data_IF_399752530367
#
_entry.id   IF_399752530367
#
_cell.length_a   1.000
_cell.length_b   1.000
_cell.length_c   1.000
_cell.angle_alpha   90.00
_cell.angle_beta   90.00
_cell.angle_gamma   90.00
#
_symmetry.space_group_name_H-M   'P 1'
#
loop_
_entity.id
_entity.type
_entity.pdbx_description
1 polymer ?
#
# COMPACT_ATOMS: atom_id res chain seq x y z
N UNK A 1 -2.04 23.09 9.87
CA UNK A 1 -2.62 22.76 10.87
C UNK A 1 -4.14 22.37 9.90
N UNK A 2 -4.16 20.69 10.49
CA UNK A 2 -5.02 20.05 10.34
C UNK A 2 -6.41 20.63 11.24
N UNK A 3 -8.03 20.63 11.18
CA UNK A 3 -8.93 20.25 12.09
C UNK A 3 -9.66 19.77 11.89
N UNK A 4 -10.40 18.63 12.47
CA UNK A 4 -11.61 17.57 11.97
C UNK A 4 -12.66 18.44 12.94
N UNK A 5 -13.77 18.95 12.07
CA UNK A 5 -14.42 19.77 12.87
C UNK A 5 -15.72 18.66 13.26
N UNK A 6 -16.71 19.10 14.15
CA UNK A 6 -17.61 18.43 14.76
C UNK A 6 -18.77 19.59 15.11
N UNK A 7 -19.52 19.18 15.95
CA UNK A 7 -20.88 19.99 16.41
C UNK A 7 -20.40 21.01 17.67
N UNK A 8 -19.32 20.07 18.33
CA UNK A 8 -18.90 20.91 19.44
C UNK A 8 -17.82 21.57 18.81
N UNK A 9 -17.08 22.14 18.24
CA UNK A 9 -16.12 22.42 18.04
C UNK A 9 -15.37 23.23 17.09
N UNK A 10 -16.96 23.19 15.73
CA UNK A 10 -17.36 23.99 14.57
C UNK A 10 -16.88 25.33 14.67
N UNK A 11 -17.73 25.85 15.89
CA UNK A 11 -17.33 27.73 16.01
C UNK A 11 -16.25 28.02 16.56
N UNK A 12 -15.62 27.51 17.67
CA UNK A 12 -14.37 27.75 17.91
C UNK A 12 -13.11 27.73 16.71
N UNK A 13 -13.48 26.96 15.70
CA UNK A 13 -12.16 26.39 14.51
C UNK A 13 -12.84 27.61 13.57
N UNK A 14 -13.62 28.14 13.55
CA UNK A 14 -14.03 29.41 12.40
C UNK A 14 -13.29 30.11 13.54
N UNK A 15 -13.97 30.69 14.70
CA UNK A 15 -13.60 31.74 14.88
C UNK A 15 -12.07 31.96 16.30
N UNK A 16 -12.06 31.85 17.33
CA UNK A 16 -11.21 31.52 18.06
C UNK A 16 -9.82 31.03 17.93
N UNK A 17 -9.79 29.95 17.50
CA UNK A 17 -8.43 29.60 16.86
C UNK A 17 -8.17 29.50 15.29
N UNK A 18 -8.74 30.09 14.66
CA UNK A 18 -7.77 31.13 13.29
C UNK A 18 -7.32 32.28 14.07
N UNK A 19 -7.49 33.17 14.87
CA UNK A 19 -6.89 34.22 15.05
C UNK A 19 -5.71 33.46 15.82
N UNK A 20 -5.77 32.48 17.19
CA UNK A 20 -4.65 32.25 17.80
C UNK A 20 -3.37 31.19 16.53
N UNK A 21 -3.57 30.21 15.56
CA UNK A 21 -3.03 29.88 14.63
C UNK A 21 -2.23 30.89 13.63
N UNK A 22 -3.23 31.87 13.49
CA UNK A 22 -2.35 33.46 12.99
C UNK A 22 -1.62 34.21 13.41
N UNK A 23 -2.00 34.42 14.88
CA UNK A 23 -0.43 34.81 16.24
C UNK A 23 0.90 33.94 15.69
N UNK A 24 0.91 32.93 15.89
CA UNK A 24 1.44 31.58 15.57
C UNK A 24 2.27 30.99 14.33
N UNK A 25 1.86 31.99 13.48
CA UNK A 25 2.52 31.85 12.27
C UNK A 25 2.32 30.81 11.28
N UNK A 26 1.15 29.83 11.78
CA UNK A 26 0.79 28.96 11.04
C UNK A 26 0.21 29.26 9.61
N UNK A 27 1.40 28.45 8.48
CA UNK A 27 1.36 29.22 7.50
C UNK A 27 -0.39 28.80 6.86
N UNK A 28 -0.76 27.63 7.11
CA UNK A 28 -1.88 26.90 6.41
C UNK A 28 -2.79 26.67 7.69
N UNK A 29 -4.26 26.62 7.21
CA UNK A 29 -5.30 26.12 8.60
C UNK A 29 -6.25 25.43 7.48
N UNK A 30 -6.21 24.28 7.61
CA UNK A 30 -7.19 23.34 7.33
C UNK A 30 -8.75 22.86 8.34
N UNK A 31 -9.73 22.51 7.59
CA UNK A 31 -10.34 21.88 8.38
C UNK A 31 -11.54 21.25 7.47
N UNK A 32 -11.63 20.23 8.07
CA UNK A 32 -12.56 18.83 7.15
C UNK A 32 -13.78 18.59 8.33
N UNK A 33 -14.66 18.35 7.55
CA UNK A 33 -16.35 17.66 8.11
C UNK A 33 -16.57 16.16 7.72
N UNK A 34 -16.37 15.16 8.34
CA UNK A 34 -16.53 14.30 8.19
C UNK A 34 -17.79 14.11 7.89
N UNK A 35 -18.83 14.65 8.57
CA UNK A 35 -20.31 14.31 8.22
C UNK A 35 -20.84 15.47 6.98
N UNK A 36 -20.91 16.42 7.14
CA UNK A 36 -20.82 17.47 6.29
C UNK A 36 -22.32 18.42 6.67
N UNK A 37 -22.06 18.08 7.99
CA UNK A 37 -23.68 18.82 9.09
C UNK A 37 -22.90 20.37 9.44
N UNK A 38 -22.19 20.63 9.24
CA UNK A 38 -21.08 21.96 9.59
C UNK A 38 -20.35 22.56 8.58
N UNK A 39 -19.64 22.10 7.94
CA UNK A 39 -18.94 22.69 6.63
C UNK A 39 -19.62 22.58 5.18
N UNK A 40 -19.48 23.62 4.53
CA UNK A 40 -19.71 23.87 3.17
C UNK A 40 -18.68 24.95 2.41
N UNK A 41 -17.94 24.80 1.45
CA UNK A 41 -17.56 23.24 1.38
C UNK A 41 -17.06 21.84 2.40
N UNK A 42 -17.07 20.86 2.62
CA UNK A 42 -16.55 20.02 3.55
C UNK A 42 -15.31 20.02 4.08
N UNK A 43 -14.74 20.61 3.21
CA UNK A 43 -13.22 20.92 3.04
C UNK A 43 -13.00 22.03 2.75
N UNK A 44 -12.11 22.71 3.55
CA UNK A 44 -11.68 24.16 3.77
C UNK A 44 -9.90 24.52 3.79
N UNK A 45 -9.44 25.46 3.12
CA UNK A 45 -7.64 25.53 3.41
C UNK A 45 -8.27 26.73 3.32
N UNK A 46 -7.12 27.25 4.28
CA UNK A 46 -7.10 28.99 4.65
C UNK A 46 -5.47 28.73 4.65
N UNK A 47 -5.05 30.10 3.37
CA UNK A 47 -3.11 30.69 3.77
C UNK A 47 -3.22 31.77 4.51
N UNK A 48 -2.16 31.78 5.29
CA UNK A 48 -1.67 32.85 6.09
C UNK A 48 -0.94 33.88 5.29
N UNK A 49 -1.72 35.10 5.08
CA UNK A 49 -1.11 36.45 4.38
C UNK A 49 -1.22 37.21 5.54
N UNK A 50 0.17 37.44 6.09
CA UNK A 50 0.86 38.91 6.56
C UNK A 50 0.71 38.32 7.97
N UNK A 51 -1.08 38.60 8.63
CA UNK A 51 -1.17 38.15 10.19
C UNK A 51 -3.07 38.11 10.15
N UNK A 52 -3.48 37.68 8.82
CA UNK A 52 -5.30 37.21 8.41
C UNK A 52 -5.03 35.77 7.63
N UNK A 53 -5.87 35.22 7.70
CA UNK A 53 -6.13 34.00 7.01
C UNK A 53 -7.20 34.37 5.51
N UNK A 54 -6.61 33.49 4.44
CA UNK A 54 -7.23 33.39 3.31
C UNK A 54 -8.00 32.26 2.61
N UNK A 55 -9.13 32.11 2.02
CA UNK A 55 -9.20 31.22 1.55
C UNK A 55 -8.38 30.44 0.18
N UNK A 56 -7.60 29.52 0.58
CA UNK A 56 -7.17 28.77 -0.72
C UNK A 56 -8.24 27.99 -1.66
N UNK A 57 -7.85 28.56 -3.12
CA UNK A 57 -8.72 27.87 -4.01
C UNK A 57 -9.10 26.74 -3.98
N UNK A 58 -10.79 25.93 -4.08
CA UNK A 58 -10.93 24.76 -4.03
C UNK A 58 -11.20 24.37 -5.53
N UNK A 59 -10.93 23.78 -5.91
CA UNK A 59 -11.17 22.69 -7.19
C UNK A 59 -12.53 21.61 -7.04
N UNK A 60 -13.87 21.88 -7.61
CA UNK A 60 -14.96 21.16 -7.56
C UNK A 60 -14.73 20.46 -8.67
N UNK A 61 -15.17 18.74 -8.08
CA UNK A 61 -14.67 17.60 -9.13
C UNK A 61 -16.40 17.20 -9.72
N UNK A 62 -16.40 15.65 -9.98
CA UNK A 62 -17.56 15.13 -10.16
C UNK A 62 -18.20 15.20 -8.76
N UNK A 63 -19.26 15.62 -8.46
CA UNK A 63 -20.52 15.54 -7.46
C UNK A 63 -19.63 16.61 -6.49
N UNK A 64 -19.75 15.63 -4.95
CA UNK A 64 -19.29 16.08 -3.98
C UNK A 64 -17.70 15.88 -3.42
N UNK A 65 -17.07 15.78 -4.45
CA UNK A 65 -15.65 15.52 -4.74
C UNK A 65 -14.94 16.97 -4.44
N UNK A 66 -14.00 16.84 -3.99
CA UNK A 66 -12.77 18.68 -3.99
C UNK A 66 -11.30 18.14 -3.62
N UNK A 67 -10.99 19.25 -4.74
CA UNK A 67 -9.34 19.25 -4.80
C UNK A 67 -8.78 20.53 -4.21
N UNK A 68 -8.08 20.48 -3.12
CA UNK A 68 -7.08 21.60 -2.85
C UNK A 68 -5.97 21.41 -2.48
N UNK A 69 -4.75 22.07 -3.62
CA UNK A 69 -3.24 22.20 -2.72
C UNK A 69 -2.68 22.61 -1.88
N UNK A 70 -2.12 22.00 -1.17
CA UNK A 70 -1.45 22.48 0.05
C UNK A 70 0.82 22.89 -0.88
N UNK A 71 0.59 24.13 -0.40
CA UNK A 71 2.07 24.12 -0.83
C UNK A 71 2.94 24.03 0.27
N UNK A 72 2.31 24.16 1.43
CA UNK A 72 3.15 24.02 2.86
C UNK A 72 3.38 22.18 2.48
N UNK A 73 2.89 21.33 2.88
CA UNK A 73 2.88 20.25 2.26
C UNK A 73 3.52 19.59 0.97
N UNK A 74 3.44 20.33 0.07
CA UNK A 74 3.66 19.57 -1.33
C UNK A 74 2.16 18.92 -2.13
N UNK A 75 1.23 18.70 -1.14
CA UNK A 75 0.47 17.91 -1.75
C UNK A 75 -1.16 18.33 -1.97
N UNK A 76 -1.66 17.40 -2.69
CA UNK A 76 -3.10 17.74 -2.70
C UNK A 76 -3.97 16.65 -1.87
N UNK A 77 -4.86 17.88 -1.40
CA UNK A 77 -5.93 17.29 -0.30
C UNK A 77 -6.95 17.13 -1.26
N UNK A 78 -7.96 16.16 -1.53
CA UNK A 78 -9.19 15.39 -1.84
C UNK A 78 -10.06 14.89 -0.86
N UNK A 79 -11.12 15.58 -1.01
CA UNK A 79 -12.64 15.02 -0.96
C UNK A 79 -12.95 13.59 -1.89
N UNK A 80 -12.85 12.67 -1.22
CA UNK A 80 -13.03 11.39 -2.27
C UNK A 80 -14.14 10.56 -1.49
N UNK A 81 -15.35 10.67 -2.01
CA UNK A 81 -16.73 9.89 -1.41
C UNK A 81 -16.60 10.26 0.16
N UNK A 82 -16.69 11.59 0.38
CA UNK A 82 -16.35 11.98 1.56
C UNK A 82 -15.43 11.49 2.82
N UNK A 83 -14.51 11.03 1.79
CA UNK A 83 -12.81 10.94 3.11
C UNK A 83 -12.20 12.10 2.52
N UNK A 84 -11.53 12.43 3.70
CA UNK A 84 -10.08 13.70 3.12
C UNK A 84 -9.05 12.16 2.89
N UNK A 85 -8.53 12.70 1.94
CA UNK A 85 -7.07 11.72 1.34
C UNK A 85 -6.33 12.88 1.09
N UNK A 86 -5.05 12.31 0.70
CA UNK A 86 -3.73 13.42 0.47
C UNK A 86 -3.08 12.21 -0.24
N UNK A 87 -2.82 12.73 -1.63
CA UNK A 87 -1.70 12.46 -3.07
C UNK A 87 -1.00 13.08 -3.23
N UNK A 88 -0.31 12.93 -3.81
CA UNK A 88 1.34 13.34 -4.08
C UNK A 88 1.00 14.11 -5.52
N UNK A 89 1.88 15.57 -5.38
CA UNK A 89 0.95 16.84 -6.37
C UNK A 89 1.56 16.22 -7.59
N UNK A 90 2.80 15.94 -7.81
CA UNK A 90 3.47 15.50 -9.27
C UNK A 90 3.26 14.46 -9.66
N UNK A 91 2.74 13.00 -9.43
CA UNK A 91 2.19 11.95 -9.52
C UNK A 91 0.59 11.75 -9.45
N UNK A 92 -0.45 12.38 -8.82
CA UNK A 92 -1.64 12.18 -8.27
C UNK A 92 -1.80 10.65 -7.69
N UNK A 93 -0.92 9.92 -7.19
CA UNK A 93 -0.97 8.94 -6.80
C UNK A 93 -2.02 9.46 -5.30
N UNK A 94 -2.39 8.65 -4.61
CA UNK A 94 -2.66 8.70 -2.81
C UNK A 94 -1.89 8.50 -2.22
N UNK A 95 -1.61 8.96 -1.14
CA UNK A 95 -0.79 8.49 0.04
C UNK A 95 -1.42 7.66 0.64
N UNK A 96 -0.58 6.33 1.29
CA UNK A 96 -1.47 5.29 1.48
C UNK A 96 -1.24 5.57 3.40
N UNK A 97 -2.29 5.10 4.26
CA UNK A 97 -2.66 5.43 5.69
C UNK A 97 -1.45 4.54 5.82
N UNK A 98 -0.95 4.99 7.26
CA UNK A 98 -0.20 3.74 8.21
C UNK A 98 -0.44 2.34 8.12
N UNK A 99 -2.09 1.92 8.34
CA UNK A 99 -2.98 0.67 8.32
C UNK A 99 -2.48 0.31 6.99
N UNK A 100 -2.50 0.76 5.42
CA UNK A 100 -2.75 0.22 4.70
C UNK A 100 -1.33 -0.17 4.03
N UNK A 101 -0.31 1.14 4.50
CA UNK A 101 1.01 0.45 4.18
C UNK A 101 1.78 -0.56 4.93
N UNK A 102 1.19 -1.32 6.20
CA UNK A 102 1.17 -1.90 6.90
C UNK A 102 0.98 -3.27 6.47
N UNK A 103 -0.58 -3.16 5.98
CA UNK A 103 -1.14 -4.78 5.19
C UNK A 103 -0.30 -4.54 4.05
N UNK A 104 -0.09 -3.91 3.44
CA UNK A 104 0.99 -4.18 2.12
C UNK A 104 2.07 -5.04 2.21
N UNK A 105 2.82 -4.21 3.52
CA UNK A 105 4.15 -5.19 4.07
C UNK A 105 3.83 -6.99 4.26
N UNK A 106 2.43 -6.83 4.82
CA UNK A 106 2.57 -7.98 5.32
C UNK A 106 2.17 -8.71 4.30
N UNK A 107 1.00 -9.00 2.79
CA UNK A 107 0.98 -9.23 1.88
C UNK A 107 2.29 -9.63 1.27
N UNK A 108 3.04 -9.01 1.09
CA UNK A 108 4.62 -8.97 -0.07
C UNK A 108 5.20 -10.09 1.38
N UNK A 109 5.79 -10.06 2.00
CA UNK A 109 6.59 -10.86 3.18
C UNK A 109 5.74 -11.96 2.74
N UNK A 110 4.10 -12.65 2.83
CA UNK A 110 3.82 -14.01 3.11
C UNK A 110 4.17 -13.98 1.79
N UNK A 111 3.53 -13.53 0.60
CA UNK A 111 4.22 -13.99 -0.91
C UNK A 111 5.46 -14.09 -1.42
N UNK A 112 6.46 -13.53 -0.62
CA UNK A 112 7.86 -13.70 -0.52
C UNK A 112 8.15 -15.12 -0.02
N UNK A 113 7.41 -15.79 1.10
CA UNK A 113 7.58 -16.83 2.19
C UNK A 113 7.20 -18.06 1.48
N UNK A 114 6.03 -17.67 0.72
CA UNK A 114 5.01 -18.56 -0.17
C UNK A 114 6.65 -18.80 -1.57
N UNK A 115 6.65 -17.91 -2.22
CA UNK A 115 7.25 -17.99 -3.02
C UNK A 115 8.91 -19.31 -2.85
N UNK A 116 9.15 -18.72 -1.12
CA UNK A 116 10.65 -19.52 -0.92
C UNK A 116 10.32 -20.61 -0.89
N UNK A 117 9.59 -21.22 -0.27
CA UNK A 117 8.49 -22.50 -0.26
C UNK A 117 8.90 -23.23 -1.16
N UNK A 118 7.86 -22.78 -2.11
CA UNK A 118 7.31 -23.26 -3.59
C UNK A 118 9.20 -23.43 -3.93
N UNK A 119 9.98 -22.66 -3.94
CA UNK A 119 11.26 -22.91 -4.43
C UNK A 119 12.01 -24.09 -3.94
N UNK A 120 11.68 -24.22 -2.28
CA UNK A 120 12.13 -25.30 -1.91
C UNK A 120 11.96 -26.87 -2.21
N UNK A 121 10.25 -26.80 -2.05
CA UNK A 121 9.92 -27.94 -2.83
C UNK A 121 9.90 -28.37 -4.02
N UNK A 122 10.35 -27.43 -5.06
CA UNK A 122 10.42 -27.84 -6.31
C UNK A 122 11.94 -28.30 -6.50
N UNK A 123 12.77 -27.72 -5.58
CA UNK A 123 14.43 -27.81 -5.45
C UNK A 123 13.98 -30.05 -4.98
N UNK A 124 13.94 -29.81 -4.10
CA UNK A 124 13.50 -31.10 -3.36
C UNK A 124 12.98 -32.18 -4.13
N UNK A 125 11.79 -31.77 -4.94
CA UNK A 125 11.09 -32.97 -6.05
C UNK A 125 12.04 -33.05 -6.81
N UNK A 126 12.83 -31.95 -7.26
CA UNK A 126 13.65 -32.84 -8.48
C UNK A 126 14.92 -33.80 -8.04
N UNK A 127 15.23 -33.00 -6.88
CA UNK A 127 16.56 -34.08 -5.97
C UNK A 127 16.07 -36.04 -6.25
N UNK A 128 14.87 -35.68 -5.15
CA UNK A 128 14.41 -36.86 -5.61
C UNK A 128 13.97 -37.85 -7.19
N UNK A 129 13.66 -36.77 -7.62
CA UNK A 129 13.23 -37.49 -9.20
C UNK A 129 14.94 -37.79 -9.57
N UNK A 130 15.75 -37.10 -9.67
CA UNK A 130 17.01 -37.62 -9.81
C UNK A 130 17.67 -38.68 -9.37
N UNK A 131 17.64 -39.03 -8.14
CA UNK A 131 17.91 -39.93 -7.12
C UNK A 131 17.00 -41.42 -7.42
N UNK A 132 15.92 -41.40 -7.58
CA UNK A 132 15.03 -42.20 -8.22
C UNK A 132 15.36 -42.72 -9.98
N UNK A 133 15.73 -41.80 -10.83
CA UNK A 133 16.44 -42.03 -11.81
C UNK A 133 17.64 -42.85 -11.95
N UNK A 134 18.33 -42.59 -10.68
CA UNK A 134 19.56 -43.23 -10.83
C UNK A 134 19.33 -44.77 -10.08
N UNK A 135 18.44 -44.93 -9.15
CA UNK A 135 18.45 -45.85 -8.83
C UNK A 135 17.63 -46.65 -9.77
N UNK A 136 17.22 -46.59 -10.41
CA UNK A 136 16.35 -47.11 -12.05
C UNK A 136 17.45 -47.57 -13.24
N UNK A 137 18.36 -46.89 -13.08
CA UNK A 137 19.19 -47.15 -14.14
C UNK A 137 20.47 -47.84 -13.55
N UNK A 138 20.66 -47.65 -12.16
CA UNK A 138 21.52 -48.93 -11.50
C UNK A 138 20.95 -50.49 -11.75
N UNK A 139 19.55 -50.24 -11.15
CA UNK A 139 18.29 -51.80 -11.32
C UNK A 139 18.85 -52.43 -12.73
N UNK A 140 18.21 -51.71 -13.56
CA UNK A 140 18.27 -52.16 -14.68
C UNK A 140 19.88 -52.64 -15.47
N UNK A 141 20.99 -51.76 -15.05
CA UNK A 141 22.58 -52.40 -14.99
C UNK A 141 22.60 -53.60 -14.70
N UNK A 142 22.13 -53.98 -13.39
CA UNK A 142 22.76 -55.22 -12.54
C UNK A 142 21.68 -56.22 -13.07
N UNK A 143 20.49 -56.17 -13.52
CA UNK A 143 19.04 -57.39 -14.33
C UNK A 143 20.38 -57.50 -15.60
N UNK A 144 20.66 -56.14 -16.67
CA UNK A 144 21.27 -56.60 -17.96
C UNK A 144 22.90 -57.44 -17.14
N UNK A 145 23.46 -57.33 -16.23
CA UNK A 145 24.80 -57.93 -15.99
C UNK A 145 24.14 -59.40 -15.50
N UNK A 146 23.13 -59.70 -14.78
CA UNK A 146 23.06 -60.90 -14.63
C UNK A 146 22.25 -62.01 -15.79
N UNK A 147 21.36 -61.40 -16.61
CA UNK A 147 21.28 -61.65 -18.19
C UNK A 147 22.26 -62.40 -18.79
N UNK A 148 23.34 -61.20 -18.97
CA UNK A 148 24.31 -61.59 -20.12
C UNK A 148 25.29 -62.60 -18.67
N UNK A 149 25.39 -63.21 -17.68
CA UNK A 149 25.76 -64.26 -16.87
C UNK A 149 25.52 -65.60 -16.96
N UNK A 150 23.58 -65.36 -17.17
CA UNK A 150 23.34 -66.49 -17.61
C UNK A 150 22.95 -67.01 -19.05
N UNK A 151 22.97 -66.23 -19.89
CA UNK A 151 23.58 -66.52 -21.28
C UNK A 151 24.63 -67.19 -21.41
N UNK A 152 25.76 -66.83 -20.75
CA UNK A 152 26.85 -67.00 -20.99
C UNK A 152 27.19 -68.53 -20.19
N UNK A 153 26.71 -69.02 -19.66
CA UNK A 153 26.37 -70.25 -18.82
C UNK A 153 25.90 -71.52 -19.81
N UNK A 154 24.72 -70.97 -20.08
CA UNK A 154 23.98 -71.88 -21.22
C UNK A 154 24.98 -72.24 -22.17
N UNK A 155 25.79 -70.93 -22.83
CA UNK A 155 26.73 -71.24 -24.07
C UNK A 155 27.59 -72.63 -23.81
N UNK A 156 28.27 -72.47 -22.46
CA UNK A 156 29.32 -73.63 -22.26
C UNK A 156 28.90 -74.90 -21.63
N UNK A 157 27.72 -74.50 -21.83
CA UNK A 157 27.15 -76.51 -21.24
C UNK A 157 26.85 -77.17 -22.37
#
# INVERSE_FOLDING_TARGET
MLEITSKSTYSEDQGAKRGVYALLGVKEYWQYDPTGDYLEPRLQGLQLIERNYWPLPVQERSGSDLLMHSAVLGLDLRLEEGQLRFHDSATGEPLRSHAEAEFARQEAEQARQAAKQASQAAEQARQDAEARAEEELRQRRALEARLAELEQRLQHH
#
